data_IF_116133954850
#
_entry.id   IF_116133954850
#
_cell.length_a   1.000
_cell.length_b   1.000
_cell.length_c   1.000
_cell.angle_alpha   90.00
_cell.angle_beta   90.00
_cell.angle_gamma   90.00
#
_symmetry.space_group_name_H-M   'P 1'
#
loop_
_entity.id
_entity.type
_entity.pdbx_description
1 polymer ?
#
# COMPACT_ATOMS: atom_id res chain seq x y z
N UNK A 1 -18.60 -9.28 -3.00
CA UNK A 1 -17.35 -9.68 -2.41
C UNK A 1 -17.32 -9.84 -0.75
N UNK A 2 -17.34 -10.70 -0.08
CA UNK A 2 -17.76 -11.43 1.35
C UNK A 2 -16.61 -10.85 1.98
N UNK A 3 -16.87 -9.86 3.00
CA UNK A 3 -16.17 -8.97 4.08
C UNK A 3 -15.38 -9.82 5.41
N UNK A 4 -16.25 -11.01 5.39
CA UNK A 4 -16.28 -11.61 6.68
C UNK A 4 -15.32 -13.49 6.80
N UNK A 5 -14.59 -13.77 5.33
CA UNK A 5 -13.81 -14.61 5.96
C UNK A 5 -12.38 -14.61 6.10
N UNK A 6 -11.61 -13.95 5.92
CA UNK A 6 -10.42 -13.56 6.93
C UNK A 6 -10.77 -14.06 8.37
N UNK A 7 -11.44 -13.33 8.95
CA UNK A 7 -11.92 -13.04 10.36
C UNK A 7 -11.89 -14.23 11.17
N UNK A 8 -12.80 -14.92 10.66
CA UNK A 8 -13.18 -16.52 11.29
C UNK A 8 -11.53 -17.63 11.18
N UNK A 9 -11.42 -17.72 10.17
CA UNK A 9 -10.22 -18.71 9.88
C UNK A 9 -8.94 -17.94 11.10
N UNK A 10 -8.71 -16.52 11.45
CA UNK A 10 -7.38 -16.30 12.26
C UNK A 10 -8.37 -16.52 13.64
N UNK A 11 -9.11 -17.03 14.07
CA UNK A 11 -9.85 -17.54 15.92
C UNK A 11 -9.81 -18.64 15.63
N UNK A 12 -10.11 -19.59 14.69
CA UNK A 12 -9.56 -21.16 15.40
C UNK A 12 -8.58 -21.47 15.87
N UNK A 13 -7.48 -20.72 15.51
CA UNK A 13 -5.97 -21.23 16.12
C UNK A 13 -6.11 -20.86 17.73
N UNK A 14 -7.03 -19.61 17.97
CA UNK A 14 -6.77 -19.30 19.49
C UNK A 14 -7.41 -20.16 20.45
N UNK A 15 -8.88 -20.79 19.63
CA UNK A 15 -9.71 -21.35 20.64
C UNK A 15 -9.16 -22.72 20.59
N UNK A 16 -8.35 -23.33 19.58
CA UNK A 16 -7.87 -24.79 19.44
C UNK A 16 -6.57 -24.77 20.40
N UNK A 17 -5.97 -23.76 20.94
CA UNK A 17 -5.01 -23.80 21.92
C UNK A 17 -5.04 -23.71 23.11
N UNK A 18 -6.31 -22.80 23.40
CA UNK A 18 -7.09 -22.70 24.38
C UNK A 18 -7.64 -24.42 24.91
N UNK A 19 -8.22 -24.97 24.24
CA UNK A 19 -8.77 -26.21 24.14
C UNK A 19 -7.67 -27.35 24.40
N UNK A 20 -6.47 -27.24 23.53
CA UNK A 20 -5.48 -28.18 23.92
C UNK A 20 -4.73 -28.13 25.02
N UNK A 21 -4.99 -26.84 26.23
CA UNK A 21 -4.12 -26.18 27.25
C UNK A 21 -5.12 -26.69 28.45
N UNK A 22 -6.28 -27.48 27.78
CA UNK A 22 -7.58 -27.58 29.26
C UNK A 22 -7.59 -29.18 28.87
N UNK A 23 -6.76 -29.81 28.41
CA UNK A 23 -7.04 -31.42 27.73
C UNK A 23 -5.97 -32.24 28.20
N UNK A 24 -6.13 -33.00 29.09
CA UNK A 24 -5.36 -34.07 29.61
C UNK A 24 -4.56 -34.41 28.38
N UNK A 25 -3.02 -35.39 28.95
CA UNK A 25 -2.65 -36.43 27.85
C UNK A 25 -3.54 -37.06 27.41
N UNK A 26 -3.45 -37.30 26.34
CA UNK A 26 -3.91 -38.42 25.27
C UNK A 26 -3.99 -38.18 24.16
N UNK A 27 -4.59 -39.40 23.26
CA UNK A 27 -4.98 -39.21 21.66
C UNK A 27 -5.27 -38.05 21.27
N UNK A 28 -6.51 -37.59 22.12
CA UNK A 28 -7.65 -36.34 21.79
C UNK A 28 -6.59 -35.47 21.97
N UNK A 29 -5.74 -34.90 23.12
CA UNK A 29 -4.62 -33.81 22.89
C UNK A 29 -3.68 -34.29 21.35
N UNK A 30 -3.41 -34.89 21.51
CA UNK A 30 -2.43 -35.28 19.57
C UNK A 30 -3.12 -34.57 18.81
N UNK A 31 -4.71 -35.30 18.19
CA UNK A 31 -5.05 -35.13 17.79
C UNK A 31 -5.69 -33.35 17.15
N UNK A 32 -6.07 -32.77 18.30
CA UNK A 32 -6.23 -31.40 18.36
C UNK A 32 -4.88 -30.38 17.96
N UNK A 33 -3.43 -31.14 18.89
CA UNK A 33 -2.68 -30.17 18.55
C UNK A 33 -2.54 -30.46 16.73
N UNK A 34 -2.51 -31.77 16.34
CA UNK A 34 -2.18 -31.46 15.07
C UNK A 34 -3.05 -31.13 14.00
N UNK A 35 -4.51 -30.91 14.32
CA UNK A 35 -5.66 -29.71 13.59
C UNK A 35 -5.29 -28.33 14.06
N UNK A 36 -4.50 -27.92 15.51
CA UNK A 36 -4.32 -26.51 15.21
C UNK A 36 -2.98 -26.25 14.18
N UNK A 37 -2.06 -26.99 13.89
CA UNK A 37 -0.94 -26.91 13.10
C UNK A 37 -1.36 -26.71 11.73
N UNK A 38 -2.58 -27.21 11.31
CA UNK A 38 -3.31 -27.29 9.92
C UNK A 38 -3.66 -26.06 9.72
N UNK A 39 -4.65 -26.24 10.75
CA UNK A 39 -5.05 -24.46 10.59
C UNK A 39 -4.80 -23.30 10.83
N UNK A 40 -3.52 -23.29 11.34
CA UNK A 40 -2.48 -22.33 11.71
C UNK A 40 -1.76 -21.82 10.09
N UNK A 41 -1.48 -22.92 9.65
CA UNK A 41 -0.54 -23.58 8.31
C UNK A 41 -1.52 -22.38 7.23
N UNK A 42 -2.39 -22.83 7.17
CA UNK A 42 -4.05 -22.38 6.18
C UNK A 42 -4.52 -21.35 6.68
N UNK A 43 -4.16 -20.62 7.97
CA UNK A 43 -4.43 -19.33 8.46
C UNK A 43 -3.49 -18.57 7.62
N UNK A 44 -2.11 -18.68 7.67
CA UNK A 44 -1.02 -17.76 7.45
C UNK A 44 -0.43 -17.73 5.99
N UNK A 45 -1.05 -19.00 5.05
CA UNK A 45 -0.99 -19.05 3.72
C UNK A 45 -2.09 -18.01 3.20
N UNK A 46 -3.40 -18.18 4.00
CA UNK A 46 -4.63 -17.08 3.28
C UNK A 46 -4.60 -15.66 3.88
N UNK A 47 -3.57 -15.16 5.21
CA UNK A 47 -2.95 -13.95 5.62
C UNK A 47 -2.27 -13.50 3.98
N UNK A 48 -0.97 -14.08 3.97
CA UNK A 48 -0.28 -13.73 2.87
C UNK A 48 -0.93 -13.73 1.45
N UNK A 49 -1.72 -13.81 1.37
CA UNK A 49 -2.25 -14.27 -0.38
C UNK A 49 -3.32 -13.09 -0.26
N UNK A 50 -3.82 -12.57 0.60
CA UNK A 50 -4.70 -11.28 1.32
C UNK A 50 -3.87 -10.41 1.01
N UNK A 51 -2.51 -10.39 2.10
CA UNK A 51 -1.47 -9.22 1.96
C UNK A 51 -1.00 -8.87 0.66
N UNK A 52 -0.84 -10.12 0.01
CA UNK A 52 -0.40 -10.12 -1.35
C UNK A 52 -1.13 -9.11 -2.41
N UNK A 53 -2.55 -10.01 -2.43
CA UNK A 53 -3.72 -8.89 -3.17
C UNK A 53 -3.77 -7.41 -2.81
N UNK A 54 -4.17 -7.20 -1.68
CA UNK A 54 -3.75 -5.77 -0.91
C UNK A 54 -2.42 -5.10 -1.49
N UNK A 55 -1.51 -5.36 -1.44
CA UNK A 55 -0.13 -5.03 -1.96
C UNK A 55 -0.35 -4.51 -3.65
N UNK A 56 -0.93 -5.67 -4.49
CA UNK A 56 -1.02 -5.56 -5.46
C UNK A 56 -2.22 -4.39 -5.98
N UNK A 57 -3.17 -4.56 -5.13
CA UNK A 57 -4.50 -3.64 -5.31
C UNK A 57 -3.57 -1.95 -5.49
N UNK A 58 -2.88 -1.89 -3.78
CA UNK A 58 -2.51 -0.88 -4.10
C UNK A 58 -1.52 -0.25 -4.60
N UNK A 59 -0.43 -1.14 -5.23
CA UNK A 59 0.43 -0.44 -6.47
C UNK A 59 -0.59 -0.49 -7.84
N UNK A 60 -1.33 -0.86 -8.36
CA UNK A 60 -2.41 -0.71 -9.31
C UNK A 60 -3.13 0.64 -9.19
N UNK A 61 -3.39 0.90 -8.15
CA UNK A 61 -3.90 1.95 -8.13
C UNK A 61 -2.95 3.45 -7.64
N UNK A 62 -2.02 3.27 -7.80
CA UNK A 62 -0.53 3.77 -7.56
C UNK A 62 -0.01 4.35 -9.04
N UNK A 63 -0.04 2.99 -9.88
CA UNK A 63 0.28 2.82 -11.35
C UNK A 63 -0.39 3.90 -11.97
N UNK A 64 -2.30 4.31 -11.52
CA UNK A 64 -3.03 4.71 -12.25
C UNK A 64 -3.11 6.09 -11.63
N UNK A 65 -2.59 6.68 -10.85
CA UNK A 65 -2.27 7.79 -9.82
C UNK A 65 -1.12 8.77 -10.57
N UNK A 66 -0.44 7.81 -11.21
CA UNK A 66 1.01 8.01 -11.99
C UNK A 66 0.92 8.60 -13.08
N UNK A 67 -0.23 7.36 -13.71
CA UNK A 67 -0.09 7.30 -15.43
C UNK A 67 1.28 6.75 -15.63
N UNK A 68 1.69 5.63 -14.86
CA UNK A 68 2.58 4.63 -15.23
C UNK A 68 2.69 2.89 -15.04
N UNK A 69 2.45 2.90 -15.93
CA UNK A 69 2.30 1.39 -16.06
C UNK A 69 3.31 0.33 -15.85
N UNK A 70 4.30 0.80 -16.41
CA UNK A 70 5.60 0.30 -15.84
C UNK A 70 5.50 0.39 -13.93
N UNK A 71 5.33 0.78 -13.29
CA UNK A 71 5.12 0.53 -11.94
C UNK A 71 4.59 -0.95 -11.34
N UNK A 72 3.49 -1.70 -12.22
CA UNK A 72 3.45 -3.05 -11.82
C UNK A 72 4.13 -3.68 -12.47
N UNK A 73 5.46 -4.47 -11.45
CA UNK A 73 6.02 -5.51 -12.05
C UNK A 73 6.17 -6.76 -11.46
N UNK A 74 5.82 -7.60 -11.13
CA UNK A 74 5.40 -9.22 -10.38
C UNK A 74 6.57 -8.92 -9.29
N UNK A 75 7.36 -8.48 -9.47
CA UNK A 75 8.70 -8.53 -8.00
C UNK A 75 8.48 -7.41 -7.14
N UNK A 76 7.91 -6.32 -7.59
CA UNK A 76 7.62 -4.93 -6.58
C UNK A 76 6.25 -4.87 -5.63
N UNK A 77 6.85 -4.58 -4.53
CA UNK A 77 5.84 -4.19 -3.26
C UNK A 77 6.04 -3.02 -2.96
N UNK A 78 5.00 -2.11 -2.76
CA UNK A 78 4.83 -1.39 -2.16
C UNK A 78 4.91 -0.96 -0.67
N UNK A 79 5.54 -0.46 -0.45
CA UNK A 79 6.06 -1.08 1.19
C UNK A 79 5.74 0.52 2.10
N UNK A 80 5.65 1.64 1.64
CA UNK A 80 5.77 3.05 2.89
C UNK A 80 4.97 3.72 1.66
N UNK A 81 4.04 4.80 2.58
CA UNK A 81 4.14 6.08 1.75
C UNK A 81 3.62 6.96 2.88
N UNK A 82 4.33 8.10 2.45
CA UNK A 82 4.71 9.31 3.64
C UNK A 82 4.71 10.78 2.82
N UNK A 83 4.11 11.59 3.04
CA UNK A 83 3.67 13.07 2.91
C UNK A 83 5.12 13.73 3.83
N UNK A 84 5.53 14.37 2.68
CA UNK A 84 6.77 15.21 3.28
C UNK A 84 6.76 16.45 2.84
N UNK A 85 7.55 17.22 2.86
CA UNK A 85 8.73 18.35 2.95
C UNK A 85 9.51 18.51 2.54
N UNK A 86 9.26 18.63 1.22
CA UNK A 86 11.21 18.61 0.54
C UNK A 86 11.90 20.37 0.54
N UNK A 87 12.53 20.50 0.48
CA UNK A 87 13.66 20.95 -0.25
C UNK A 87 14.55 21.26 -1.25
N UNK A 88 14.57 21.71 -2.53
CA UNK A 88 15.53 21.23 -3.39
C UNK A 88 16.79 22.19 -3.26
N UNK A 89 17.93 20.91 -2.97
CA UNK A 89 19.13 22.08 -2.48
C UNK A 89 19.42 21.84 -4.15
N UNK A 90 19.73 23.82 -4.16
CA UNK A 90 20.14 23.93 -5.51
C UNK A 90 21.62 23.94 -5.97
N UNK A 91 22.26 22.90 -6.78
CA UNK A 91 23.71 23.65 -7.13
C UNK A 91 23.70 25.05 -7.61
N UNK A 92 24.79 25.58 -6.82
CA UNK A 92 25.64 26.56 -7.23
C UNK A 92 25.08 27.85 -8.06
N UNK A 93 24.14 28.55 -7.08
CA UNK A 93 24.24 30.05 -7.54
C UNK A 93 23.95 30.84 -6.06
N UNK A 94 24.67 32.04 -5.80
CA UNK A 94 24.50 32.45 -4.73
C UNK A 94 22.66 33.11 -4.28
N UNK A 95 22.02 32.93 -3.18
CA UNK A 95 21.35 33.31 -2.61
C UNK A 95 19.61 32.85 -2.81
N UNK A 96 19.43 31.88 -3.57
CA UNK A 96 18.00 31.25 -3.62
C UNK A 96 17.72 30.30 -2.42
N UNK A 97 16.58 30.50 -1.26
CA UNK A 97 16.37 29.66 -0.53
C UNK A 97 15.86 28.59 -1.21
N UNK A 98 16.25 27.57 -1.31
CA UNK A 98 15.90 26.65 -2.31
C UNK A 98 14.25 26.39 -1.98
N UNK A 99 13.20 26.39 -3.22
CA UNK A 99 11.90 26.34 -3.15
C UNK A 99 11.23 25.06 -1.97
N UNK A 100 10.80 24.83 -1.45
CA UNK A 100 10.13 24.14 -0.72
C UNK A 100 8.78 23.55 -1.08
N UNK A 101 8.61 22.86 -0.81
CA UNK A 101 7.33 21.66 -1.58
C UNK A 101 6.69 20.79 -0.90
N UNK A 102 5.31 20.68 -0.66
CA UNK A 102 4.77 19.30 -0.20
C UNK A 102 4.77 18.23 -1.10
N UNK A 103 5.41 17.04 -1.45
CA UNK A 103 5.98 15.91 -1.91
C UNK A 103 5.32 15.13 -1.13
N UNK A 104 5.07 13.80 -2.19
CA UNK A 104 4.38 12.70 -1.53
C UNK A 104 5.46 11.46 -1.92
N UNK A 105 6.26 10.71 -1.25
CA UNK A 105 7.20 9.89 -1.16
C UNK A 105 6.38 8.55 -0.86
N UNK A 106 6.65 7.28 -1.92
CA UNK A 106 6.07 5.99 -2.15
C UNK A 106 7.46 4.98 -2.33
N UNK A 107 7.51 4.32 -1.00
CA UNK A 107 8.97 3.72 -0.84
C UNK A 107 8.19 2.18 -1.26
N UNK A 108 9.14 1.85 -3.01
CA UNK A 108 8.56 0.60 -3.45
C UNK A 108 9.89 -0.38 -2.62
N UNK A 109 10.03 -1.52 -3.30
CA UNK A 109 11.11 -2.73 -2.86
C UNK A 109 12.26 -2.61 -3.78
N UNK A 110 12.33 -1.90 -4.72
CA UNK A 110 13.07 -1.74 -5.88
C UNK A 110 13.57 -0.37 -6.40
N UNK A 111 12.23 0.55 -6.21
CA UNK A 111 12.21 2.19 -6.33
C UNK A 111 11.58 3.04 -5.55
N UNK A 112 11.79 4.15 -5.55
CA UNK A 112 11.87 5.36 -4.28
C UNK A 112 10.91 6.08 -5.55
N UNK A 113 9.54 6.67 -5.15
CA UNK A 113 8.96 7.65 -6.58
C UNK A 113 9.05 9.11 -5.06
N UNK A 114 9.15 9.77 -6.10
CA UNK A 114 9.04 11.52 -5.37
C UNK A 114 7.77 11.87 -6.19
N UNK A 115 6.70 12.35 -6.01
CA UNK A 115 5.45 12.79 -6.48
C UNK A 115 5.23 14.65 -5.92
N UNK A 116 5.06 15.31 -6.99
CA UNK A 116 4.74 16.85 -6.18
C UNK A 116 2.99 16.80 -6.20
N UNK A 117 2.55 17.50 -5.09
CA UNK A 117 0.67 17.91 -5.03
C UNK A 117 0.84 18.86 -6.16
N UNK A 118 -0.26 18.71 -7.41
CA UNK A 118 -0.30 19.47 -8.38
C UNK A 118 -1.21 20.80 -7.42
N UNK A 119 -0.63 21.69 -7.05
CA UNK A 119 -1.15 22.96 -6.70
C UNK A 119 -2.81 23.26 -7.70
N UNK A 120 -3.75 22.69 -6.92
CA UNK A 120 -5.18 22.75 -7.89
C UNK A 120 -5.12 24.51 -8.73
N UNK A 121 -4.89 24.11 -10.22
CA UNK A 121 -5.43 24.53 -10.74
C UNK A 121 -7.35 25.09 -10.43
N UNK A 122 -7.61 25.86 -10.03
CA UNK A 122 -8.78 26.54 -9.90
C UNK A 122 -9.08 26.99 -11.13
N UNK A 123 -9.38 25.95 -11.76
CA UNK A 123 -10.23 26.30 -13.37
C UNK A 123 -11.59 26.89 -12.88
N UNK A 124 -11.25 28.52 -12.83
CA UNK A 124 -12.59 28.99 -13.16
C UNK A 124 -13.67 28.23 -14.38
N UNK A 125 -14.71 27.53 -13.64
CA UNK A 125 -16.37 26.94 -14.38
C UNK A 125 -16.68 28.15 -14.09
N UNK A 126 -16.67 28.81 -15.49
CA UNK A 126 -17.77 29.73 -15.81
C UNK A 126 -19.07 28.55 -15.53
N UNK A 127 -19.93 29.78 -14.91
CA UNK A 127 -21.17 29.12 -14.56
C UNK A 127 -22.21 29.61 -16.13
N UNK A 128 -22.59 28.33 -16.56
CA UNK A 128 -24.17 28.43 -17.18
C UNK A 128 -25.07 27.14 -16.51
N UNK A 129 -25.85 27.65 -16.43
CA UNK A 129 -27.07 27.25 -15.72
C UNK A 129 -27.59 25.99 -16.25
N UNK A 130 -27.99 24.80 -15.62
CA UNK A 130 -29.43 23.69 -15.86
C UNK A 130 -29.12 23.12 -14.72
N UNK A 131 -30.05 23.13 -14.34
CA UNK A 131 -30.80 22.48 -13.24
C UNK A 131 -30.77 20.69 -13.42
N UNK A 132 -30.08 19.99 -12.62
CA UNK A 132 -30.39 18.48 -11.97
C UNK A 132 -29.88 18.15 -10.76
N UNK A 133 -30.47 17.72 -9.64
CA UNK A 133 -30.29 16.62 -8.88
C UNK A 133 -29.11 16.46 -7.97
N UNK A 134 -29.33 16.71 -6.44
CA UNK A 134 -27.80 16.40 -5.53
C UNK A 134 -27.19 15.44 -5.29
N UNK A 135 -25.95 15.15 -6.02
CA UNK A 135 -25.02 14.37 -6.09
C UNK A 135 -23.86 15.18 -4.87
N UNK A 136 -23.39 14.43 -3.58
CA UNK A 136 -21.87 14.98 -3.09
C UNK A 136 -21.21 15.60 -3.98
N UNK A 137 -20.24 16.76 -3.41
CA UNK A 137 -19.38 16.98 -4.03
C UNK A 137 -18.26 15.61 -4.03
N UNK A 138 -17.71 15.25 -4.78
CA UNK A 138 -16.87 14.10 -5.49
C UNK A 138 -15.68 14.72 -4.82
N UNK A 139 -14.89 14.87 -3.79
CA UNK A 139 -13.33 15.17 -3.29
C UNK A 139 -12.68 14.87 -4.60
N UNK A 140 -11.79 15.64 -5.26
CA UNK A 140 -11.30 15.48 -6.13
C UNK A 140 -10.03 15.02 -5.84
N UNK A 141 -9.68 13.29 -6.45
CA UNK A 141 -8.68 12.88 -6.03
C UNK A 141 -7.17 13.81 -6.31
N UNK A 142 -6.14 14.14 -5.17
CA UNK A 142 -4.83 14.82 -5.45
C UNK A 142 -4.44 14.27 -6.77
N UNK A 143 -3.99 14.94 -7.25
CA UNK A 143 -2.89 15.12 -8.91
C UNK A 143 -1.72 15.21 -8.16
N UNK A 144 -1.56 14.75 -8.30
CA UNK A 144 -0.15 14.34 -7.91
C UNK A 144 0.98 13.75 -9.79
N UNK A 145 1.78 14.89 -9.73
CA UNK A 145 2.98 14.69 -10.94
C UNK A 145 3.84 13.67 -10.20
N UNK A 146 4.64 12.53 -11.06
CA UNK A 146 6.24 12.36 -10.58
C UNK A 146 7.25 13.30 -11.01
N UNK A 147 8.23 13.36 -9.66
CA UNK A 147 8.89 14.38 -9.67
C UNK A 147 10.03 13.70 -9.96
N UNK A 148 10.12 12.52 -9.35
CA UNK A 148 11.77 12.19 -9.72
C UNK A 148 11.46 10.16 -9.31
N UNK A 149 11.99 9.50 -10.16
CA UNK A 149 12.28 8.20 -9.62
C UNK A 149 13.78 7.80 -9.78
N UNK A 150 14.33 6.83 -7.93
CA UNK A 150 15.39 6.24 -7.67
C UNK A 150 15.18 4.70 -8.13
N UNK A 151 16.09 4.37 -8.54
CA UNK A 151 15.91 2.93 -8.81
C UNK A 151 17.32 2.55 -8.09
N UNK A 152 17.18 1.50 -7.19
CA UNK A 152 18.73 1.13 -6.59
C UNK A 152 19.47 0.05 -7.81
N UNK A 153 20.55 0.23 -7.89
CA UNK A 153 21.38 -0.26 -8.64
C UNK A 153 21.39 -1.71 -8.48
N UNK A 154 21.45 -2.46 -9.55
CA UNK A 154 21.79 -3.82 -8.81
C UNK A 154 22.80 -4.45 -8.32
N UNK A 155 22.96 -5.50 -7.33
CA UNK A 155 23.77 -5.63 -6.42
C UNK A 155 24.81 -5.99 -7.66
N UNK A 156 25.66 -5.29 -7.24
CA UNK A 156 27.30 -5.90 -7.72
C UNK A 156 27.42 -7.50 -7.58
N UNK A 157 27.82 -8.37 -8.39
CA UNK A 157 28.35 -9.24 -8.73
C UNK A 157 29.71 -9.54 -8.54
N UNK A 158 30.38 -9.30 -7.80
CA UNK A 158 31.80 -9.33 -7.43
C UNK A 158 32.48 -11.15 -7.74
N UNK A 159 32.75 -11.26 -8.92
CA UNK A 159 33.09 -12.34 -10.02
C UNK A 159 34.74 -12.44 -9.03
#
# INVERSE_FOLDING_TARGET
>A
MSPGLPQRLCKYPLLLRDLVAKLPDGPQREAISHALDDIRTVAEQVNERVRDAEGRARLLALAEMLDRQDLVVPARSLLSEVDLEAQQLGGSARGSMGNRGEHRLWLCSDVVLLGKRARGHHSHSHSHSAHTRNTPPKASAPCFGLVAMVRDPPPRTYD
#
